data_IF_383580205382
#
_entry.id   IF_383580205382
#
_cell.length_a   1.000
_cell.length_b   1.000
_cell.length_c   1.000
_cell.angle_alpha   90.00
_cell.angle_beta   90.00
_cell.angle_gamma   90.00
#
_symmetry.space_group_name_H-M   'P 1'
#
loop_
_entity.id
_entity.type
_entity.pdbx_description
1 polymer ?
#
# COMPACT_ATOMS: atom_id res chain seq x y z
N UNK A 1 39.76 22.09 6.42
CA UNK A 1 40.30 20.48 5.77
C UNK A 1 38.89 20.17 6.31
N UNK A 2 38.59 19.61 5.66
CA UNK A 2 37.05 19.50 5.18
C UNK A 2 36.76 18.18 5.68
N UNK A 3 35.78 18.02 6.61
CA UNK A 3 34.60 16.65 7.44
C UNK A 3 33.73 16.93 6.53
N UNK A 4 33.46 15.54 5.77
CA UNK A 4 32.77 15.30 4.67
C UNK A 4 31.21 15.08 5.23
N UNK A 5 30.26 15.85 5.05
CA UNK A 5 28.92 15.14 5.23
C UNK A 5 29.10 13.65 4.81
N UNK A 6 28.32 13.16 5.47
CA UNK A 6 27.89 11.62 5.48
C UNK A 6 26.37 11.66 4.53
N UNK A 7 26.45 11.86 3.46
CA UNK A 7 25.32 11.85 2.93
C UNK A 7 24.72 10.45 3.08
N UNK A 8 23.37 10.55 3.85
CA UNK A 8 22.80 8.96 4.05
C UNK A 8 21.83 8.70 2.30
N UNK A 9 23.17 8.34 1.50
CA UNK A 9 22.75 8.06 0.38
C UNK A 9 21.56 6.63 0.76
N UNK A 10 20.42 6.85 1.18
CA UNK A 10 19.63 5.69 0.93
C UNK A 10 19.56 4.92 -1.10
N UNK A 11 20.06 3.76 -0.56
CA UNK A 11 20.05 3.40 -2.24
C UNK A 11 18.76 3.47 -2.75
N UNK A 12 19.29 4.23 -4.01
CA UNK A 12 18.33 4.39 -5.04
C UNK A 12 17.85 3.30 -5.50
N UNK A 13 16.37 2.86 -5.16
CA UNK A 13 16.14 1.41 -5.86
C UNK A 13 16.16 1.64 -7.53
N UNK A 14 17.27 1.09 -7.90
CA UNK A 14 17.44 1.29 -9.22
C UNK A 14 16.84 0.09 -9.71
N UNK A 15 15.90 0.75 -11.04
CA UNK A 15 15.26 0.03 -11.74
C UNK A 15 15.88 -1.46 -12.20
N UNK A 16 15.55 -2.46 -11.20
CA UNK A 16 16.27 -3.68 -11.78
C UNK A 16 15.51 -4.23 -12.70
N UNK A 17 16.07 -4.76 -14.42
CA UNK A 17 15.17 -5.02 -15.64
C UNK A 17 14.49 -6.18 -15.05
N UNK A 18 14.73 -7.14 -14.12
CA UNK A 18 13.74 -7.96 -14.19
C UNK A 18 12.85 -8.25 -12.16
N UNK A 19 12.60 -6.57 -12.26
CA UNK A 19 11.74 -6.31 -11.06
C UNK A 19 10.12 -7.30 -10.89
N UNK A 20 9.61 -7.79 -12.48
CA UNK A 20 8.45 -8.58 -12.75
C UNK A 20 8.86 -9.81 -12.23
N UNK A 21 10.17 -10.22 -12.30
CA UNK A 21 10.32 -11.59 -12.32
C UNK A 21 10.64 -11.69 -10.60
N UNK A 22 10.64 -10.98 -9.71
CA UNK A 22 10.99 -11.24 -8.61
C UNK A 22 9.95 -12.21 -7.99
N UNK A 23 10.53 -12.97 -6.92
CA UNK A 23 9.59 -13.76 -5.90
C UNK A 23 8.89 -13.02 -4.91
N UNK A 24 7.73 -13.09 -4.31
CA UNK A 24 7.38 -12.52 -3.26
C UNK A 24 8.14 -12.70 -2.08
N UNK A 25 8.55 -13.32 -1.44
CA UNK A 25 9.49 -13.38 -0.61
C UNK A 25 10.63 -12.30 -1.06
N UNK A 26 11.30 -12.25 -2.02
CA UNK A 26 12.32 -11.52 -2.49
C UNK A 26 12.04 -10.00 -2.47
N UNK A 27 10.68 -9.77 -2.63
CA UNK A 27 10.45 -8.04 -2.26
C UNK A 27 10.35 -8.44 -1.48
N UNK A 28 9.72 -9.12 -0.22
CA UNK A 28 9.64 -8.84 1.38
C UNK A 28 11.15 -8.14 1.53
N UNK A 29 12.52 -9.53 1.40
CA UNK A 29 13.28 -8.82 1.69
C UNK A 29 13.75 -7.66 1.53
N UNK A 30 13.52 -6.70 0.34
CA UNK A 30 14.25 -5.65 -0.44
C UNK A 30 14.17 -4.43 0.55
N UNK A 31 13.26 -4.60 1.96
CA UNK A 31 13.65 -3.86 2.82
C UNK A 31 13.66 -4.39 4.65
N UNK A 32 14.31 -5.70 4.08
CA UNK A 32 14.09 -6.16 6.35
C UNK A 32 14.65 -5.38 6.93
N UNK A 33 15.28 -4.39 7.11
CA UNK A 33 15.60 -3.54 8.36
C UNK A 33 14.94 -2.45 8.37
N UNK A 34 14.25 -1.89 7.47
CA UNK A 34 13.34 -0.50 7.84
C UNK A 34 11.65 -0.59 7.44
N UNK A 35 11.63 -1.89 6.64
CA UNK A 35 10.10 -2.03 6.19
C UNK A 35 8.88 -1.94 7.66
N UNK A 36 8.33 -1.09 7.72
CA UNK A 36 7.04 -1.19 8.46
C UNK A 36 6.17 -2.17 8.36
N UNK A 37 5.45 -2.76 9.66
CA UNK A 37 4.55 -3.47 9.75
C UNK A 37 3.27 -3.48 8.73
N UNK A 38 3.25 -1.93 8.09
CA UNK A 38 2.20 -1.70 7.42
C UNK A 38 3.06 -1.82 5.64
N UNK A 39 3.57 -1.95 5.68
CA UNK A 39 4.34 -1.80 4.43
C UNK A 39 4.48 -4.02 3.74
N UNK A 40 4.52 -4.80 4.40
CA UNK A 40 4.87 -5.46 4.85
C UNK A 40 2.88 -6.42 4.48
N UNK A 41 2.19 -5.95 5.19
CA UNK A 41 0.92 -6.06 5.17
C UNK A 41 0.02 -5.93 3.57
N UNK A 42 0.21 -4.75 3.16
CA UNK A 42 0.37 -3.95 1.86
C UNK A 42 0.76 -5.00 1.05
N UNK A 43 2.24 -5.54 1.06
CA UNK A 43 2.60 -6.36 0.06
C UNK A 43 2.02 -8.17 0.15
N UNK A 44 1.89 -8.35 1.11
CA UNK A 44 1.11 -9.09 1.00
C UNK A 44 -0.19 -9.82 0.60
N UNK A 45 -1.42 -8.82 0.96
CA UNK A 45 -2.04 -8.35 0.47
C UNK A 45 -2.61 -9.05 -0.91
N UNK A 46 -1.25 -8.62 -1.57
CA UNK A 46 -0.75 -8.66 -3.09
C UNK A 46 -0.24 -9.22 -3.74
N UNK A 47 1.57 -9.78 -3.91
CA UNK A 47 1.77 -10.49 -3.67
C UNK A 47 1.60 -12.00 -3.29
N UNK A 48 0.68 -12.14 -2.37
CA UNK A 48 0.49 -13.24 -1.41
C UNK A 48 1.47 -13.22 -0.10
N UNK A 49 0.63 -14.64 0.81
CA UNK A 49 1.84 -14.94 1.86
C UNK A 49 2.48 -15.88 1.44
N UNK A 50 4.17 -15.15 0.71
CA UNK A 50 4.92 -16.72 0.39
C UNK A 50 5.06 -17.86 1.79
N UNK A 51 5.33 -18.92 0.98
CA UNK A 51 5.51 -20.32 1.56
C UNK A 51 7.05 -20.34 1.99
N UNK A 52 7.18 -20.55 3.22
CA UNK A 52 8.79 -20.81 3.70
C UNK A 52 9.84 -22.20 3.26
N UNK A 53 9.00 -23.02 2.47
CA UNK A 53 9.32 -24.18 2.11
C UNK A 53 8.99 -25.36 3.09
N UNK A 54 8.65 -24.64 3.95
CA UNK A 54 8.97 -26.03 5.21
C UNK A 54 7.74 -26.20 6.31
N UNK A 55 6.47 -24.74 6.50
CA UNK A 55 6.25 -24.58 7.88
C UNK A 55 4.29 -25.05 6.71
N UNK A 56 3.65 -25.70 7.62
CA UNK A 56 2.21 -25.70 7.33
C UNK A 56 1.90 -23.86 7.05
N UNK A 57 1.24 -24.41 6.12
CA UNK A 57 0.63 -22.65 5.35
C UNK A 57 -1.17 -23.02 5.36
N UNK A 58 -1.22 -21.52 6.10
CA UNK A 58 -3.37 -21.09 5.90
C UNK A 58 -3.27 -20.87 4.37
N UNK A 59 -4.89 -21.49 4.19
CA UNK A 59 -5.60 -20.97 3.01
C UNK A 59 -6.80 -20.81 3.31
N UNK A 60 -7.22 -19.74 3.36
CA UNK A 60 -8.56 -19.29 4.16
C UNK A 60 -9.09 -19.93 5.16
N UNK A 61 -10.21 -20.80 5.36
CA UNK A 61 -10.58 -21.51 6.34
C UNK A 61 -9.62 -23.04 6.54
N UNK A 62 -8.81 -23.61 5.55
CA UNK A 62 -7.67 -24.70 5.54
C UNK A 62 -6.53 -24.32 5.69
N UNK A 63 -6.11 -25.20 6.10
CA UNK A 63 -4.27 -25.08 5.67
C UNK A 63 -4.12 -26.96 5.57
N UNK A 64 -2.82 -26.61 4.95
CA UNK A 64 -1.95 -27.72 4.23
C UNK A 64 -0.54 -27.47 4.99
N UNK A 65 0.15 -29.11 5.40
CA UNK A 65 0.67 -29.61 5.60
C UNK A 65 2.20 -28.96 4.94
N UNK A 66 3.00 -28.68 5.24
CA UNK A 66 4.56 -27.91 4.51
C UNK A 66 5.05 -29.10 3.70
N UNK A 67 4.83 -30.62 4.32
CA UNK A 67 5.07 -31.59 3.45
C UNK A 67 4.28 -32.15 2.14
N UNK A 68 2.97 -32.05 2.30
CA UNK A 68 1.73 -31.66 0.98
C UNK A 68 2.33 -31.20 0.45
N UNK A 69 2.52 -29.77 0.38
CA UNK A 69 3.03 -29.13 -0.72
C UNK A 69 4.77 -28.80 -1.06
N UNK A 70 5.69 -29.77 -0.13
CA UNK A 70 7.31 -30.83 -1.08
C UNK A 70 6.47 -31.67 -1.84
N UNK A 71 5.88 -32.14 -1.61
CA UNK A 71 5.44 -33.34 -2.24
C UNK A 71 4.98 -33.03 -3.84
N UNK A 72 3.86 -31.89 -3.38
CA UNK A 72 3.04 -31.28 -4.71
C UNK A 72 4.52 -30.76 -5.77
N UNK A 73 4.93 -29.93 -5.11
CA UNK A 73 6.69 -29.07 -5.60
C UNK A 73 7.24 -30.14 -6.34
N UNK A 74 8.10 -30.92 -5.99
CA UNK A 74 8.51 -32.52 -5.97
C UNK A 74 7.97 -33.21 -7.62
N UNK A 75 6.56 -33.15 -7.76
CA UNK A 75 5.86 -34.25 -8.29
C UNK A 75 5.86 -33.30 -9.40
N UNK A 76 5.60 -31.65 -9.65
CA UNK A 76 5.43 -30.93 -10.64
C UNK A 76 6.89 -31.19 -11.15
N UNK A 77 7.85 -31.07 -10.17
CA UNK A 77 9.27 -30.77 -10.92
C UNK A 77 9.89 -32.20 -11.72
N UNK A 78 9.34 -33.32 -11.26
CA UNK A 78 9.45 -34.51 -11.72
C UNK A 78 8.58 -34.30 -13.20
N UNK A 79 7.54 -34.13 -13.26
CA UNK A 79 6.88 -33.89 -14.62
C UNK A 79 6.97 -32.92 -15.71
N UNK A 80 7.68 -31.63 -15.09
CA UNK A 80 8.32 -31.17 -16.31
C UNK A 80 9.80 -31.67 -16.21
N UNK A 81 10.62 -32.18 -15.67
CA UNK A 81 11.47 -32.84 -16.20
C UNK A 81 11.16 -34.01 -17.39
N UNK A 82 10.53 -34.57 -16.93
CA UNK A 82 9.78 -35.32 -17.85
C UNK A 82 9.40 -35.44 -19.45
N UNK A 83 8.69 -34.46 -19.23
CA UNK A 83 7.59 -33.87 -19.94
C UNK A 83 8.85 -32.87 -21.14
N UNK A 84 10.23 -32.52 -21.25
CA UNK A 84 11.03 -32.01 -21.73
C UNK A 84 10.25 -30.79 -22.34
N UNK A 85 9.70 -30.01 -21.43
CA UNK A 85 9.20 -28.73 -21.64
C UNK A 85 9.79 -27.70 -21.81
N UNK A 86 10.34 -26.98 -22.65
CA UNK A 86 11.29 -26.08 -23.28
C UNK A 86 11.45 -24.82 -22.52
N UNK A 87 12.78 -24.38 -21.96
CA UNK A 87 12.09 -23.16 -21.67
C UNK A 87 10.83 -22.77 -20.05
N UNK A 88 11.03 -23.52 -19.53
CA UNK A 88 10.56 -23.70 -17.99
C UNK A 88 11.74 -23.79 -17.26
N UNK A 89 11.59 -22.90 -16.15
CA UNK A 89 11.92 -22.98 -15.40
C UNK A 89 11.18 -23.89 -13.58
N UNK A 90 11.95 -24.78 -13.43
CA UNK A 90 11.90 -25.25 -12.49
C UNK A 90 11.01 -25.42 -11.13
N UNK A 91 9.81 -25.17 -10.71
CA UNK A 91 9.32 -24.74 -9.57
C UNK A 91 10.16 -24.71 -8.18
N UNK A 92 10.47 -23.77 -7.30
CA UNK A 92 11.19 -23.93 -5.98
C UNK A 92 9.72 -23.19 -5.04
N UNK A 93 10.37 -23.82 -4.01
CA UNK A 93 9.64 -23.36 -2.47
C UNK A 93 9.25 -21.77 -2.56
N UNK A 94 10.18 -21.12 -3.15
CA UNK A 94 10.06 -19.66 -3.31
C UNK A 94 9.40 -19.13 -4.46
N UNK A 95 8.86 -19.81 -5.48
CA UNK A 95 7.84 -20.03 -6.04
C UNK A 95 6.39 -20.13 -5.73
N UNK A 96 5.72 -20.82 -4.41
CA UNK A 96 4.82 -20.62 -3.60
C UNK A 96 4.54 -20.01 -2.78
N UNK A 97 3.01 -19.91 -2.55
CA UNK A 97 2.40 -18.80 -1.95
C UNK A 97 0.69 -19.07 -2.17
N UNK A 98 0.57 -17.99 -1.02
CA UNK A 98 -1.24 -18.33 -0.86
C UNK A 98 -1.43 -16.67 -1.08
N UNK A 99 -2.00 -16.65 -2.23
CA UNK A 99 -2.60 -15.48 -2.97
C UNK A 99 -4.34 -15.59 -3.17
N UNK A 100 -4.68 -14.19 -3.27
CA UNK A 100 -6.25 -14.44 -3.63
C UNK A 100 -6.37 -14.67 -5.14
N UNK A 101 -6.74 -15.05 -5.75
CA UNK A 101 -7.50 -15.94 -7.10
C UNK A 101 -8.82 -15.71 -7.57
N UNK A 102 -8.83 -14.96 -8.81
CA UNK A 102 -10.50 -15.39 -9.27
C UNK A 102 -11.20 -13.79 -8.95
N UNK A 103 -12.52 -13.98 -9.40
CA UNK A 103 -13.24 -12.39 -9.43
C UNK A 103 -13.88 -12.53 -7.60
N UNK A 104 -14.10 -13.53 -7.20
CA UNK A 104 -14.44 -14.04 -5.25
C UNK A 104 -13.05 -13.43 -4.63
N UNK A 105 -12.02 -13.56 -5.19
CA UNK A 105 -10.92 -13.26 -4.49
C UNK A 105 -10.14 -14.03 -3.26
N UNK A 106 -10.50 -15.59 -3.63
CA UNK A 106 -10.47 -16.65 -3.00
C UNK A 106 -8.77 -17.00 -2.27
N UNK A 107 -8.33 -16.70 -0.98
CA UNK A 107 -7.38 -17.50 -0.64
C UNK A 107 -6.99 -18.78 -1.10
N UNK A 108 -6.04 -18.87 -2.34
CA UNK A 108 -5.83 -20.17 -2.52
C UNK A 108 -4.34 -20.52 -3.05
N UNK A 109 -3.74 -21.89 -2.61
CA UNK A 109 -2.52 -22.00 -2.75
C UNK A 109 -1.56 -21.83 -4.35
N UNK A 110 -1.01 -21.13 -4.98
CA UNK A 110 -0.35 -20.55 -6.11
C UNK A 110 0.84 -21.31 -6.23
N UNK A 111 1.14 -21.87 -7.06
CA UNK A 111 2.65 -21.69 -7.63
C UNK A 111 3.13 -21.34 -8.43
N UNK A 112 3.70 -20.09 -8.98
CA UNK A 112 4.17 -19.33 -10.06
C UNK A 112 5.10 -20.36 -10.96
N UNK A 113 5.17 -20.96 -12.02
CA UNK A 113 5.91 -20.97 -12.60
C UNK A 113 6.20 -20.09 -13.96
N UNK A 114 8.28 -20.27 -13.94
CA UNK A 114 8.66 -18.88 -14.66
C UNK A 114 9.26 -19.99 -16.01
N UNK A 115 8.34 -19.19 -17.47
CA UNK A 115 9.08 -19.79 -18.25
C UNK A 115 9.53 -18.90 -19.39
N UNK A 116 11.03 -17.80 -18.48
CA UNK A 116 11.38 -16.85 -18.99
C UNK A 116 10.92 -16.19 -19.44
N UNK A 117 10.12 -15.62 -20.52
CA UNK A 117 9.28 -14.69 -20.82
C UNK A 117 8.32 -14.05 -19.97
N UNK A 118 7.69 -14.79 -19.26
CA UNK A 118 6.69 -14.65 -18.38
C UNK A 118 6.62 -15.90 -16.91
N UNK A 119 5.77 -15.18 -16.10
CA UNK A 119 5.35 -15.84 -15.06
C UNK A 119 3.96 -16.39 -14.97
N UNK A 120 3.61 -17.91 -15.15
CA UNK A 120 2.25 -18.43 -15.01
C UNK A 120 2.00 -18.71 -13.53
N UNK A 121 1.21 -17.74 -12.86
CA UNK A 121 0.64 -18.72 -11.69
C UNK A 121 -0.22 -19.73 -11.59
N UNK A 122 -0.49 -21.02 -11.37
CA UNK A 122 -1.33 -22.01 -11.19
C UNK A 122 -1.67 -22.02 -9.88
N UNK A 123 -2.74 -22.03 -9.64
CA UNK A 123 -3.87 -22.14 -8.24
C UNK A 123 -3.96 -23.51 -8.22
N UNK A 124 -3.94 -23.95 -7.09
CA UNK A 124 -4.41 -25.35 -6.48
C UNK A 124 -5.12 -25.49 -5.28
N UNK A 125 -6.40 -26.01 -5.77
CA UNK A 125 -7.24 -25.89 -4.74
C UNK A 125 -7.64 -26.85 -3.19
N UNK A 126 -7.44 -26.75 -2.28
CA UNK A 126 -6.98 -27.59 -0.95
C UNK A 126 -7.52 -28.54 -1.26
N UNK A 127 -8.62 -29.46 -1.77
CA UNK A 127 -9.32 -30.63 -1.47
C UNK A 127 -8.77 -31.34 -2.83
N UNK A 128 -8.29 -30.60 -3.64
CA UNK A 128 -7.47 -31.88 -4.98
C UNK A 128 -5.80 -32.08 -4.67
N UNK A 129 -5.26 -31.58 -3.58
CA UNK A 129 -3.73 -31.89 -2.99
C UNK A 129 -4.31 -32.41 -1.38
N UNK A 130 -5.32 -32.04 -0.75
CA UNK A 130 -5.14 -32.73 1.00
C UNK A 130 -5.87 -34.39 0.94
N UNK A 131 -6.45 -34.23 -0.46
CA UNK A 131 -6.47 -36.10 -0.32
C UNK A 131 -5.93 -37.28 -0.35
N UNK A 132 -6.07 -38.33 -0.47
CA UNK A 132 -5.63 -39.88 -0.80
C UNK A 132 -4.49 -39.74 -1.63
N UNK A 133 -3.58 -40.71 -1.73
CA UNK A 133 -2.47 -40.65 -1.98
C UNK A 133 -2.38 -40.46 -3.89
N UNK A 134 -3.94 -40.56 -4.86
CA UNK A 134 -4.17 -40.83 -5.84
C UNK A 134 -4.81 -39.39 -5.94
N UNK A 135 -5.01 -38.42 -5.12
CA UNK A 135 -6.05 -37.19 -5.60
C UNK A 135 -4.64 -36.17 -6.20
N UNK A 136 -3.47 -36.58 -5.70
CA UNK A 136 -2.43 -35.20 -6.35
C UNK A 136 -1.79 -35.14 -7.71
N UNK A 137 -1.61 -36.46 -8.28
CA UNK A 137 -1.39 -36.75 -9.96
C UNK A 137 -2.46 -35.84 -10.82
N UNK A 138 -3.55 -36.02 -10.66
CA UNK A 138 -4.36 -35.05 -11.54
C UNK A 138 -4.60 -33.71 -11.49
N UNK A 139 -4.07 -33.30 -10.16
CA UNK A 139 -3.64 -31.77 -9.87
C UNK A 139 -2.36 -31.51 -10.42
N UNK A 140 -1.38 -32.46 -10.33
CA UNK A 140 -0.01 -32.09 -11.42
C UNK A 140 -0.38 -32.48 -12.58
N UNK A 141 -1.05 -33.14 -13.45
CA UNK A 141 -1.54 -33.29 -14.64
C UNK A 141 -2.25 -32.18 -15.40
N UNK A 142 -3.49 -31.68 -14.62
CA UNK A 142 -3.84 -30.68 -14.89
C UNK A 142 -3.10 -28.95 -15.03
N UNK A 143 -2.04 -29.48 -13.82
CA UNK A 143 -0.72 -27.49 -13.75
C UNK A 143 -0.08 -27.92 -15.33
N UNK A 144 0.48 -29.01 -15.61
CA UNK A 144 1.01 -29.81 -16.52
C UNK A 144 0.91 -29.25 -18.35
N UNK A 145 -1.01 -29.53 -18.36
CA UNK A 145 -1.62 -29.38 -19.25
C UNK A 145 -1.63 -27.78 -19.75
N UNK A 146 -2.35 -26.60 -18.53
CA UNK A 146 -2.02 -25.77 -18.38
C UNK A 146 -0.42 -24.58 -19.00
N UNK A 147 0.92 -25.43 -18.36
CA UNK A 147 1.92 -25.20 -18.78
C UNK A 147 1.96 -25.03 -19.85
N UNK A 148 1.87 -26.20 -20.77
CA UNK A 148 1.96 -27.22 -22.22
C UNK A 148 0.99 -25.80 -23.05
N UNK A 149 -0.19 -25.71 -22.69
CA UNK A 149 -1.15 -24.54 -23.26
C UNK A 149 -0.64 -23.15 -23.28
N UNK A 150 0.36 -22.77 -22.45
CA UNK A 150 0.68 -21.22 -22.17
C UNK A 150 2.38 -21.13 -23.15
N UNK A 151 3.15 -22.44 -23.33
CA UNK A 151 4.27 -22.49 -24.03
C UNK A 151 3.85 -22.69 -25.88
N UNK A 152 2.53 -23.31 -25.66
CA UNK A 152 1.77 -23.01 -27.53
C UNK A 152 1.75 -21.54 -27.75
N UNK A 153 1.02 -20.80 -26.73
CA UNK A 153 0.61 -19.64 -26.66
C UNK A 153 1.77 -18.57 -26.32
N UNK A 154 3.15 -18.82 -26.47
CA UNK A 154 4.18 -18.14 -25.28
C UNK A 154 4.14 -16.94 -26.01
N UNK A 155 3.86 -16.56 -27.46
CA UNK A 155 4.46 -15.68 -28.42
C UNK A 155 3.78 -14.50 -28.16
N UNK A 156 2.04 -14.68 -27.65
CA UNK A 156 0.98 -14.06 -27.86
C UNK A 156 1.12 -12.95 -26.25
N UNK A 157 1.34 -14.39 -25.24
CA UNK A 157 1.30 -14.14 -23.77
C UNK A 157 2.46 -13.14 -23.62
N UNK A 158 4.08 -13.68 -24.05
CA UNK A 158 4.79 -12.82 -23.63
C UNK A 158 4.89 -11.00 -24.50
N UNK A 159 4.12 -10.83 -25.61
CA UNK A 159 3.83 -9.73 -26.30
C UNK A 159 2.87 -9.08 -25.42
N UNK A 160 1.83 -9.82 -24.80
CA UNK A 160 0.97 -8.78 -24.08
C UNK A 160 1.66 -8.40 -22.63
N UNK A 161 2.41 -9.26 -21.78
CA UNK A 161 3.18 -9.04 -21.51
C UNK A 161 4.37 -7.87 -20.79
N UNK A 162 4.93 -8.23 -21.59
CA UNK A 162 5.93 -7.29 -22.31
C UNK A 162 5.28 -5.45 -22.61
N UNK A 163 4.20 -5.76 -23.11
CA UNK A 163 3.70 -4.24 -23.27
C UNK A 163 2.86 -3.80 -21.93
N UNK A 164 2.53 -4.65 -21.39
CA UNK A 164 2.24 -4.36 -20.26
C UNK A 164 3.66 -3.58 -18.90
N UNK A 165 4.39 -4.91 -18.98
CA UNK A 165 5.82 -4.35 -18.26
C UNK A 165 6.04 -2.91 -18.38
N UNK A 166 6.07 -2.54 -20.09
CA UNK A 166 6.67 -1.46 -20.91
C UNK A 166 5.98 -0.02 -20.16
N UNK A 167 4.42 -0.44 -20.27
CA UNK A 167 3.58 0.35 -19.45
C UNK A 167 3.96 0.54 -17.92
N UNK A 168 3.96 -0.28 -16.98
CA UNK A 168 3.91 0.59 -15.73
C UNK A 168 5.53 0.93 -15.47
N UNK A 169 6.20 0.83 -15.97
CA UNK A 169 7.48 1.20 -16.01
C UNK A 169 7.46 3.27 -16.84
N UNK A 170 6.75 3.13 -17.70
CA UNK A 170 6.43 4.52 -18.22
C UNK A 170 5.40 5.06 -17.29
N UNK A 171 4.71 4.42 -16.53
CA UNK A 171 3.48 5.12 -15.68
C UNK A 171 4.22 5.40 -14.55
N UNK A 172 5.06 4.54 -14.15
CA UNK A 172 5.99 4.59 -12.78
C UNK A 172 6.31 6.21 -12.98
N UNK A 173 7.59 6.19 -13.88
CA UNK A 173 8.36 7.33 -14.52
C UNK A 173 7.34 8.85 -14.48
N UNK A 174 6.26 8.51 -15.06
CA UNK A 174 5.24 9.38 -15.14
C UNK A 174 4.91 10.36 -14.02
N UNK A 175 4.55 8.93 -12.80
CA UNK A 175 3.45 9.58 -11.73
C UNK A 175 4.70 10.62 -10.72
N UNK A 176 6.10 9.72 -11.04
CA UNK A 176 7.12 11.36 -10.41
C UNK A 176 8.41 10.20 -9.24
N UNK A 177 9.01 11.21 -9.06
CA UNK A 177 9.90 10.81 -7.78
C UNK A 177 9.46 9.95 -7.12
N UNK A 178 10.62 8.84 -6.49
CA UNK A 178 9.86 7.67 -6.14
C UNK A 178 8.87 7.04 -6.47
N UNK A 179 8.68 7.05 -7.32
CA UNK A 179 7.77 5.85 -7.61
C UNK A 179 8.47 4.80 -8.69
N UNK A 180 8.33 3.54 -8.56
CA UNK A 180 8.86 2.58 -9.44
C UNK A 180 8.17 1.57 -9.49
N UNK A 181 8.44 0.36 -10.36
CA UNK A 181 8.03 -0.66 -10.39
C UNK A 181 8.27 -1.48 -9.51
N UNK A 182 7.24 -2.88 -9.19
CA UNK A 182 7.65 -3.73 -8.02
C UNK A 182 7.06 -4.84 -8.33
N UNK A 183 6.00 -4.98 -9.12
CA UNK A 183 5.22 -6.27 -9.03
C UNK A 183 4.23 -6.20 -10.61
N UNK A 184 4.28 -6.91 -11.09
CA UNK A 184 3.48 -7.43 -12.20
C UNK A 184 3.20 -8.86 -12.43
N UNK A 185 1.83 -9.67 -12.25
CA UNK A 185 2.08 -11.24 -12.33
C UNK A 185 0.49 -11.04 -12.98
N UNK A 186 -0.32 -12.47 -13.75
CA UNK A 186 -1.35 -12.72 -14.24
C UNK A 186 -2.04 -12.89 -12.89
N UNK A 187 -3.54 -12.82 -13.16
CA UNK A 187 -4.10 -13.67 -12.00
C UNK A 187 -3.76 -15.20 -12.15
N UNK A 188 -3.98 -15.86 -11.01
CA UNK A 188 -3.47 -17.34 -10.82
C UNK A 188 -4.52 -17.99 -11.48
N UNK A 189 -3.83 -18.50 -12.35
CA UNK A 189 -5.16 -19.66 -13.35
C UNK A 189 -5.58 -20.64 -12.18
N UNK A 190 -6.92 -21.29 -11.64
CA UNK A 190 -7.16 -22.64 -11.55
C UNK A 190 -7.09 -23.62 -12.05
N UNK A 191 -6.28 -24.60 -11.64
CA UNK A 191 -5.85 -25.79 -12.25
C UNK A 191 -7.03 -26.94 -12.47
N UNK A 192 -8.42 -26.26 -11.99
CA UNK A 192 -9.56 -26.76 -12.90
C UNK A 192 -10.30 -26.15 -14.32
N UNK A 193 -9.82 -24.93 -14.44
CA UNK A 193 -10.27 -23.96 -15.37
C UNK A 193 -9.81 -24.71 -16.77
N UNK A 194 -10.33 -24.52 -17.47
CA UNK A 194 -9.92 -24.73 -19.30
C UNK A 194 -8.64 -23.79 -19.81
N UNK A 195 -7.98 -24.89 -19.96
CA UNK A 195 -6.39 -24.43 -20.65
C UNK A 195 -6.24 -23.66 -21.74
N UNK A 196 -5.91 -22.66 -22.32
CA UNK A 196 -5.85 -21.21 -23.45
C UNK A 196 -6.37 -20.42 -23.02
N UNK A 197 -6.91 -19.67 -21.99
CA UNK A 197 -7.62 -18.47 -22.04
C UNK A 197 -6.61 -17.32 -20.92
N UNK A 198 -5.24 -17.33 -21.41
CA UNK A 198 -4.41 -16.63 -21.04
C UNK A 198 -4.44 -15.16 -21.33
N UNK A 199 -4.46 -14.66 -22.97
CA UNK A 199 -4.30 -13.42 -23.30
C UNK A 199 -5.32 -12.57 -23.12
N UNK A 200 -6.59 -12.96 -22.47
CA UNK A 200 -7.88 -12.18 -21.64
C UNK A 200 -7.86 -12.11 -20.27
N UNK A 201 -6.75 -12.71 -19.44
CA UNK A 201 -6.84 -12.77 -18.17
C UNK A 201 -5.90 -11.78 -17.09
N UNK A 202 -6.90 -11.31 -16.40
CA UNK A 202 -6.53 -10.01 -15.90
C UNK A 202 -5.14 -10.20 -14.92
N UNK A 203 -4.29 -9.01 -15.21
CA UNK A 203 -3.37 -9.27 -14.16
C UNK A 203 -3.11 -8.01 -12.87
N UNK A 204 -2.48 -8.92 -12.15
CA UNK A 204 -2.20 -7.69 -10.66
C UNK A 204 -0.93 -7.08 -10.63
N UNK A 205 -1.41 -5.51 -10.56
CA UNK A 205 0.35 -4.67 -10.58
C UNK A 205 0.31 -4.34 -9.29
N UNK A 206 1.72 -4.06 -8.83
CA UNK A 206 2.17 -3.19 -8.14
C UNK A 206 2.98 -2.21 -8.00
N UNK A 207 2.84 -0.63 -7.92
CA UNK A 207 4.12 0.13 -7.41
C UNK A 207 4.76 0.29 -6.35
N UNK A 208 5.79 1.10 -6.14
CA UNK A 208 6.35 2.02 -4.58
C UNK A 208 5.99 3.21 -5.72
N UNK A 209 5.36 3.76 -4.23
CA UNK A 209 4.89 5.18 -4.01
C UNK A 209 5.19 6.00 -2.54
N UNK A 210 4.93 7.17 -2.23
CA UNK A 210 5.00 7.70 -1.72
C UNK A 210 3.85 7.91 -0.69
N UNK A 211 3.53 7.03 0.32
CA UNK A 211 1.99 7.29 1.41
C UNK A 211 2.03 8.26 2.22
N UNK A 212 1.14 8.46 2.78
CA UNK A 212 0.58 9.65 3.32
C UNK A 212 1.43 10.00 4.57
N UNK A 213 2.47 8.65 4.85
CA UNK A 213 3.59 8.71 5.73
C UNK A 213 4.68 9.06 5.08
N UNK A 214 4.79 9.78 4.21
CA UNK A 214 6.14 10.18 3.32
C UNK A 214 7.21 9.21 3.32
N UNK A 215 6.69 7.68 3.36
CA UNK A 215 7.22 6.63 3.13
C UNK A 215 7.01 5.80 2.12
N UNK A 216 8.23 5.55 1.26
CA UNK A 216 7.77 4.46 0.22
C UNK A 216 7.02 2.92 0.57
N UNK A 217 5.92 3.18 0.19
CA UNK A 217 4.82 1.93 0.48
C UNK A 217 4.60 1.07 -1.24
N UNK A 218 4.09 0.01 -0.83
CA UNK A 218 3.66 -0.72 -2.03
C UNK A 218 2.17 0.51 -2.70
N UNK A 219 2.01 0.44 -3.51
CA UNK A 219 0.52 0.88 -4.14
C UNK A 219 -0.52 0.03 -4.05
N UNK A 220 -1.64 0.24 -3.51
CA UNK A 220 -2.86 -0.99 -3.19
C UNK A 220 -2.79 -1.21 -4.54
N UNK A 221 -3.13 -3.55 -4.35
CA UNK A 221 -3.60 -4.31 -5.65
C UNK A 221 -4.47 -3.38 -6.84
N UNK A 222 -4.15 -3.06 -7.88
CA UNK A 222 -4.70 -2.88 -9.15
C UNK A 222 -4.88 -3.91 -10.20
N UNK A 223 -6.45 -4.16 -9.75
CA UNK A 223 -6.57 -5.10 -10.99
C UNK A 223 -6.15 -4.66 -12.71
N UNK A 224 -5.78 -5.15 -13.56
CA UNK A 224 -5.54 -4.76 -14.73
C UNK A 224 -5.63 -5.75 -15.89
N UNK A 225 -6.59 -4.91 -17.04
CA UNK A 225 -6.37 -5.99 -18.10
C UNK A 225 -5.64 -5.90 -19.17
N UNK A 226 -5.82 -4.10 -19.14
CA UNK A 226 -5.00 -3.35 -20.25
C UNK A 226 -4.35 -2.47 -20.13
N UNK A 227 -3.12 -1.95 -21.45
CA UNK A 227 -1.99 -1.08 -21.17
C UNK A 227 -3.11 0.11 -20.71
N UNK A 228 -4.36 0.37 -21.01
CA UNK A 228 -5.33 1.35 -20.57
C UNK A 228 -5.20 1.46 -19.08
N UNK A 229 -5.71 0.52 -18.75
CA UNK A 229 -5.92 0.24 -16.86
C UNK A 229 -4.66 0.86 -16.04
N UNK A 230 -3.34 0.78 -16.48
CA UNK A 230 -2.26 0.96 -16.44
C UNK A 230 -1.90 2.61 -16.15
N UNK A 231 -2.73 3.32 -17.68
CA UNK A 231 -1.96 4.95 -17.75
C UNK A 231 -3.05 5.14 -17.11
N UNK A 232 -3.77 5.24 -16.34
CA UNK A 232 -4.84 5.77 -15.56
C UNK A 232 -4.82 5.85 -14.12
N UNK A 233 -3.46 4.45 -13.81
CA UNK A 233 -2.71 4.60 -12.35
C UNK A 233 -2.13 6.47 -12.69
N UNK A 234 -1.24 6.54 -13.44
CA UNK A 234 -0.79 8.05 -13.89
C UNK A 234 -1.63 9.20 -13.26
N UNK A 235 -3.01 8.84 -13.06
CA UNK A 235 -4.03 10.24 -13.59
C UNK A 235 -4.30 10.04 -12.13
N UNK A 236 -4.84 8.88 -11.38
CA UNK A 236 -4.65 8.89 -10.28
C UNK A 236 -4.23 9.16 -9.21
N UNK A 237 -2.40 8.79 -8.98
CA UNK A 237 -1.42 9.19 -8.24
C UNK A 237 -0.66 10.48 -8.46
N UNK A 238 -0.19 10.81 -10.07
CA UNK A 238 0.74 11.55 -10.21
C UNK A 238 0.52 13.05 -9.43
N UNK A 239 -0.76 13.23 -8.94
CA UNK A 239 -0.51 14.87 -8.12
C UNK A 239 0.03 14.75 -6.61
N UNK A 240 -0.80 13.64 -6.38
CA UNK A 240 -0.40 13.29 -4.75
C UNK A 240 0.65 13.03 -4.29
N UNK A 241 1.43 12.34 -5.56
CA UNK A 241 2.92 12.01 -5.54
C UNK A 241 3.80 13.04 -5.51
N UNK A 242 3.86 13.83 -6.36
CA UNK A 242 4.56 15.40 -6.91
C UNK A 242 4.45 15.85 -5.27
N UNK A 243 3.37 16.13 -4.71
CA UNK A 243 2.74 16.94 -3.73
C UNK A 243 3.58 16.27 -2.21
N UNK A 244 4.11 14.88 -2.32
CA UNK A 244 4.42 14.12 -1.11
C UNK A 244 5.96 13.87 -1.65
N UNK A 245 6.57 13.97 -2.54
CA UNK A 245 8.14 14.14 -2.91
C UNK A 245 8.74 15.33 -2.88
N UNK A 246 7.27 16.57 -2.95
CA UNK A 246 8.17 17.72 -2.84
C UNK A 246 8.05 18.28 -1.43
N UNK A 247 7.16 17.97 -0.32
CA UNK A 247 6.78 17.54 1.27
C UNK A 247 8.50 17.03 1.92
N UNK A 248 8.73 15.83 1.03
CA UNK A 248 9.61 15.17 1.70
C UNK A 248 11.19 15.62 1.59
N UNK A 249 10.95 16.17 0.04
CA UNK A 249 12.42 16.95 -0.19
C UNK A 249 12.78 18.29 0.53
N UNK A 250 11.57 19.32 1.07
CA UNK A 250 11.57 20.11 1.55
C UNK A 250 11.84 19.70 3.07
N UNK A 251 11.62 18.59 3.82
CA UNK A 251 11.72 18.23 5.00
C UNK A 251 12.91 18.16 5.10
N UNK A 252 13.53 16.85 4.56
CA UNK A 252 15.23 16.74 4.02
C UNK A 252 15.62 17.71 4.27
N UNK A 253 15.75 18.59 3.39
CA UNK A 253 16.45 19.88 3.29
C UNK A 253 16.41 21.04 4.57
N UNK A 254 15.47 20.77 5.18
CA UNK A 254 15.13 21.66 5.93
C UNK A 254 16.05 20.97 7.86
N UNK A 255 16.11 19.80 7.33
CA UNK A 255 16.79 18.63 8.28
C UNK A 255 16.00 18.56 9.33
N UNK A 256 14.50 18.34 8.82
CA UNK A 256 13.15 17.67 9.50
C UNK A 256 12.87 16.67 9.36
N UNK A 257 12.23 15.83 10.34
CA UNK A 257 11.35 14.94 10.48
C UNK A 257 10.03 15.22 9.75
N UNK A 258 9.30 16.57 10.03
CA UNK A 258 8.27 17.16 9.60
C UNK A 258 7.64 18.68 10.40
N UNK A 259 6.26 19.10 9.77
CA UNK A 259 6.27 20.35 10.36
C UNK A 259 4.87 20.08 11.11
N UNK A 260 4.77 20.79 12.37
CA UNK A 260 3.85 21.30 13.24
C UNK A 260 2.71 22.37 12.89
N UNK A 261 1.15 22.29 12.91
CA UNK A 261 0.29 23.03 12.29
C UNK A 261 0.09 23.82 13.81
N UNK A 262 -0.42 25.19 14.17
CA UNK A 262 -0.32 26.23 14.90
C UNK A 262 -1.10 25.44 16.10
N UNK A 263 -2.45 25.21 15.57
CA UNK A 263 -3.54 24.18 16.46
C UNK A 263 -2.78 23.29 17.05
N UNK A 264 -2.18 22.33 16.21
CA UNK A 264 -1.52 21.32 16.84
C UNK A 264 -0.42 21.58 17.78
N UNK A 265 0.67 22.21 17.65
CA UNK A 265 1.37 23.26 18.66
C UNK A 265 1.04 23.85 19.47
N UNK A 266 -0.63 24.47 19.70
CA UNK A 266 -0.96 25.05 20.46
C UNK A 266 -1.15 23.83 21.86
N UNK A 267 -2.30 22.96 21.48
CA UNK A 267 -2.49 21.77 21.59
C UNK A 267 -1.91 20.88 22.75
N UNK A 268 -0.77 20.45 21.49
CA UNK A 268 0.37 19.77 22.73
C UNK A 268 1.31 21.09 23.81
N UNK A 269 1.12 22.10 23.37
CA UNK A 269 1.74 22.82 24.61
C UNK A 269 0.74 23.22 25.50
N UNK A 270 -0.64 23.28 25.54
CA UNK A 270 -1.61 23.49 26.46
C UNK A 270 -1.69 21.81 27.52
N UNK A 271 -1.77 20.98 26.30
CA UNK A 271 -1.63 19.33 26.67
C UNK A 271 -0.18 19.41 27.71
N UNK A 272 0.83 19.85 28.21
CA UNK A 272 1.91 20.06 28.54
C UNK A 272 2.71 18.98 28.41
N UNK A 273 2.26 18.49 26.71
CA UNK A 273 3.81 18.04 26.19
C UNK A 273 4.74 18.32 25.02
N UNK A 274 5.92 17.62 25.37
CA UNK A 274 7.23 18.34 24.28
C UNK A 274 6.86 17.86 22.79
N UNK A 275 7.20 19.09 22.24
CA UNK A 275 6.40 19.15 20.42
C UNK A 275 7.41 18.27 19.91
N UNK A 276 8.18 17.99 19.92
CA UNK A 276 9.48 17.15 19.20
C UNK A 276 9.11 15.36 19.25
N UNK A 277 9.26 15.45 20.52
CA UNK A 277 8.93 13.92 21.26
C UNK A 277 7.67 13.46 20.57
N UNK A 278 6.20 14.24 20.95
CA UNK A 278 5.55 14.27 20.09
C UNK A 278 5.10 13.79 18.32
N UNK A 279 5.71 15.01 17.61
CA UNK A 279 5.83 14.68 16.67
C UNK A 279 6.60 13.16 16.36
N UNK A 280 7.72 12.76 16.71
CA UNK A 280 8.15 11.51 16.56
C UNK A 280 7.57 10.44 17.04
N UNK A 281 6.42 10.61 18.34
CA UNK A 281 5.44 9.33 18.61
C UNK A 281 4.70 9.43 17.37
N UNK A 282 4.02 10.65 17.07
CA UNK A 282 2.75 10.60 16.06
C UNK A 282 3.42 9.77 14.75
N UNK A 283 4.58 10.51 14.33
CA UNK A 283 5.24 9.42 12.75
C UNK A 283 5.35 8.09 13.08
N UNK A 284 5.83 7.21 14.36
CA UNK A 284 6.51 6.18 14.64
C UNK A 284 5.15 5.52 14.77
N UNK A 285 3.88 6.01 15.75
CA UNK A 285 2.40 5.09 15.23
C UNK A 285 1.83 5.35 13.76
N UNK A 286 1.77 6.29 12.96
CA UNK A 286 1.53 6.00 12.04
C UNK A 286 2.66 5.05 10.88
N UNK A 287 3.33 4.79 11.00
CA UNK A 287 4.45 3.91 10.30
C UNK A 287 4.15 2.81 10.40
N UNK A 288 3.79 2.21 11.76
CA UNK A 288 3.47 1.32 12.62
C UNK A 288 1.96 0.63 11.80
N UNK A 289 1.46 1.62 11.92
CA UNK A 289 -0.96 1.92 11.61
C UNK A 289 -1.44 2.20 10.72
N UNK A 290 -1.99 1.77 9.77
CA UNK A 290 -2.91 2.23 8.88
C UNK A 290 -3.82 3.38 9.81
N UNK A 291 -3.85 4.29 10.19
CA UNK A 291 -4.60 5.40 11.27
C UNK A 291 -4.07 5.30 12.29
N UNK A 292 -2.91 4.75 12.79
CA UNK A 292 -1.92 5.58 13.64
C UNK A 292 -1.74 6.68 13.82
N UNK A 293 -2.54 7.01 15.33
CA UNK A 293 -2.33 8.61 15.61
C UNK A 293 -2.32 8.44 17.09
N UNK A 294 -2.10 10.09 17.63
CA UNK A 294 -1.85 9.83 19.18
C UNK A 294 -3.40 10.44 19.49
N UNK A 295 -3.90 9.58 20.96
CA UNK A 295 -5.25 10.03 21.15
C UNK A 295 -5.21 10.47 22.77
N UNK A 296 -5.89 11.41 23.06
CA UNK A 296 -6.15 11.54 24.88
C UNK A 296 -7.37 12.55 25.42
N UNK A 297 -8.06 12.51 26.11
CA UNK A 297 -8.76 12.74 26.53
C UNK A 297 -8.31 13.87 27.58
N UNK A 298 -9.24 15.35 27.11
CA UNK A 298 -8.93 16.37 27.82
C UNK A 298 -9.93 17.53 27.53
N UNK A 299 -10.65 18.03 28.59
CA UNK A 299 -11.25 19.46 28.52
C UNK A 299 -12.23 19.00 27.65
N UNK A 300 -13.05 17.68 28.12
CA UNK A 300 -14.18 17.10 27.42
C UNK A 300 -13.78 16.71 26.24
N UNK A 301 -13.08 16.82 25.57
CA UNK A 301 -12.95 16.50 24.35
C UNK A 301 -11.94 15.56 23.86
N UNK A 302 -12.12 14.46 23.18
CA UNK A 302 -11.26 13.72 22.56
C UNK A 302 -10.09 14.49 21.54
N UNK A 303 -9.26 14.27 21.69
CA UNK A 303 -7.75 15.12 20.93
C UNK A 303 -7.33 13.83 20.26
N UNK A 304 -7.08 14.29 18.88
CA UNK A 304 -6.58 13.02 18.16
C UNK A 304 -5.47 13.85 17.29
N UNK A 305 -4.56 13.25 17.43
CA UNK A 305 -2.81 13.76 16.61
C UNK A 305 -2.51 12.90 15.75
N UNK A 306 -2.41 13.29 14.32
CA UNK A 306 -2.15 12.36 13.17
C UNK A 306 -1.26 12.87 12.26
N UNK A 307 -0.35 12.15 11.59
CA UNK A 307 0.64 12.82 11.31
C UNK A 307 0.42 12.32 9.96
N UNK A 308 0.53 12.97 9.16
CA UNK A 308 -0.31 13.41 7.51
C UNK A 308 0.87 14.10 6.54
N UNK A 309 1.24 13.21 5.28
CA UNK A 309 2.30 14.16 4.60
C UNK A 309 3.29 15.15 5.16
N UNK A 310 3.74 14.63 5.75
CA UNK A 310 4.60 15.46 6.32
C UNK A 310 4.25 16.48 8.08
N UNK A 311 3.16 16.57 8.40
CA UNK A 311 2.55 17.35 9.04
C UNK A 311 1.94 16.66 10.10
N UNK A 312 2.00 16.94 11.58
CA UNK A 312 0.98 17.08 12.40
C UNK A 312 -0.28 17.99 12.38
N UNK A 313 -1.43 16.83 11.97
CA UNK A 313 -2.17 17.65 12.21
C UNK A 313 -3.24 17.40 13.44
N UNK A 314 -4.43 18.02 14.09
CA UNK A 314 -5.07 18.11 14.93
C UNK A 314 -6.87 17.71 14.51
N UNK A 315 -7.42 16.65 15.34
CA UNK A 315 -8.75 16.71 15.06
C UNK A 315 -9.11 16.62 16.68
N UNK A 316 -10.21 17.38 16.92
CA UNK A 316 -10.76 18.06 18.14
C UNK A 316 -12.37 17.23 18.35
N UNK A 317 -12.57 16.28 19.14
CA UNK A 317 -14.09 15.78 19.06
C UNK A 317 -14.76 16.41 20.08
N UNK A 318 -15.92 16.55 20.34
CA UNK A 318 -16.97 16.92 21.18
C UNK A 318 -18.36 16.88 20.91
N UNK A 319 -19.05 17.22 21.83
CA UNK A 319 -20.71 16.34 21.88
C UNK A 319 -21.25 17.16 20.54
N UNK A 320 -20.70 17.94 20.41
CA UNK A 320 -21.92 19.01 18.86
C UNK A 320 -20.90 19.31 17.92
N UNK A 321 -19.73 18.38 17.92
CA UNK A 321 -19.39 18.51 16.53
C UNK A 321 -17.89 18.37 16.68
N UNK A 322 -16.84 18.51 15.91
CA UNK A 322 -15.86 18.46 15.75
C UNK A 322 -15.02 19.28 14.70
N UNK A 323 -13.70 19.68 15.59
CA UNK A 323 -12.73 20.14 14.68
C UNK A 323 -11.65 19.41 13.58
N UNK A 324 -11.39 19.54 12.66
CA UNK A 324 -10.10 19.25 11.62
C UNK A 324 -9.20 20.43 10.55
N UNK A 325 -8.23 20.54 11.32
CA UNK A 325 -7.06 20.60 10.84
C UNK A 325 -7.58 22.34 9.78
N UNK A 326 -8.01 23.35 10.39
CA UNK A 326 -8.30 24.43 9.82
C UNK A 326 -9.88 24.20 9.74
N UNK A 327 -10.80 23.33 9.54
CA UNK A 327 -12.15 23.37 10.16
C UNK A 327 -12.69 22.90 10.90
N UNK A 328 -13.62 23.67 11.71
CA UNK A 328 -14.58 23.66 12.77
C UNK A 328 -16.37 23.39 12.16
N UNK A 329 -16.76 21.88 12.81
CA UNK A 329 -17.88 21.57 12.22
C UNK A 329 -19.04 21.48 13.41
N UNK A 330 -19.77 22.21 13.64
CA UNK A 330 -20.74 22.12 14.63
C UNK A 330 -22.25 21.48 14.09
N UNK A 331 -22.53 20.37 14.56
CA UNK A 331 -24.02 19.77 14.07
C UNK A 331 -24.80 20.19 14.86
N UNK A 332 -26.19 20.63 14.07
CA UNK A 332 -27.41 21.14 14.59
C UNK A 332 -27.67 22.11 13.37
N UNK A 333 -29.22 22.48 13.77
CA UNK A 333 -29.68 23.76 12.76
C UNK A 333 -29.31 24.72 13.19
N UNK A 334 -28.14 25.23 12.19
CA UNK A 334 -28.11 27.15 12.72
C UNK A 334 -28.68 27.52 11.48
N UNK A 335 -29.40 28.75 11.98
CA UNK A 335 -29.73 29.66 11.03
C UNK A 335 -28.59 30.80 10.03
N UNK A 336 -29.04 31.13 8.86
CA UNK A 336 -27.75 31.68 8.16
C UNK A 336 -27.39 32.65 8.69
N UNK A 337 -28.54 33.23 9.57
CA UNK A 337 -27.97 34.49 10.18
C UNK A 337 -26.33 34.42 10.86
N UNK A 338 -26.66 33.29 11.73
CA UNK A 338 -25.50 32.72 12.59
C UNK A 338 -24.66 32.66 11.61
N UNK A 339 -24.28 31.86 10.52
CA UNK A 339 -23.31 31.66 9.85
C UNK A 339 -22.68 33.42 9.16
N UNK A 340 -23.28 33.90 8.96
CA UNK A 340 -23.26 35.95 8.49
C UNK A 340 -22.49 36.30 9.23
N UNK A 341 -22.45 36.08 10.84
CA UNK A 341 -22.14 36.74 11.67
C UNK A 341 -20.51 36.36 11.91
N UNK A 342 -20.43 34.70 11.46
CA UNK A 342 -19.20 33.78 12.22
C UNK A 342 -18.16 34.51 11.31
N UNK A 343 -18.28 35.01 10.06
CA UNK A 343 -16.96 35.61 9.05
C UNK A 343 -16.35 36.20 9.97
N UNK A 344 -14.92 36.45 10.00
CA UNK A 344 -14.18 37.20 10.77
C UNK A 344 -13.66 37.37 11.88
N UNK A 345 -14.62 36.87 12.53
CA UNK A 345 -14.66 36.10 14.52
C UNK A 345 -13.41 35.30 14.32
N UNK A 346 -12.51 35.48 15.54
CA UNK A 346 -11.66 34.42 16.55
C UNK A 346 -12.54 33.09 16.81
N UNK A 347 -11.84 31.71 16.57
CA UNK A 347 -12.44 30.85 16.74
C UNK A 347 -12.54 30.40 17.95
N UNK A 348 -11.37 30.77 18.43
CA UNK A 348 -11.95 30.83 19.85
C UNK A 348 -13.43 31.40 21.01
N UNK A 349 -13.89 32.35 19.98
CA UNK A 349 -15.05 33.60 20.28
C UNK A 349 -16.23 32.49 19.94
N UNK A 350 -16.08 30.96 19.11
CA UNK A 350 -17.18 30.31 19.01
C UNK A 350 -16.92 28.88 19.95
N UNK A 351 -15.75 28.70 20.14
CA UNK A 351 -15.08 27.08 20.85
C UNK A 351 -14.35 27.71 21.97
N UNK A 352 -14.74 27.28 23.14
CA UNK A 352 -13.49 27.21 24.49
C UNK A 352 -12.92 26.29 24.83
N UNK A 353 -11.89 26.50 23.52
CA UNK A 353 -10.99 25.45 23.78
C UNK A 353 -9.14 26.13 23.91
N UNK A 354 -8.54 25.35 24.85
CA UNK A 354 -7.57 25.91 25.24
C UNK A 354 -6.22 26.54 23.82
N UNK A 355 -6.45 25.37 22.93
CA UNK A 355 -5.36 25.35 22.22
C UNK A 355 -6.10 26.76 20.85
N UNK A 356 -7.24 26.93 21.08
CA UNK A 356 -8.30 27.93 20.53
C UNK A 356 -7.55 29.20 20.56
N UNK A 357 -7.50 29.27 22.55
CA UNK A 357 -7.49 30.47 22.72
C UNK A 357 -6.04 31.38 22.73
N UNK A 358 -5.05 30.03 22.75
CA UNK A 358 -3.69 29.79 22.50
C UNK A 358 -3.11 31.02 20.85
N UNK A 359 -3.88 30.85 20.13
CA UNK A 359 -4.14 31.37 18.28
C UNK A 359 -5.04 32.36 18.15
N UNK A 360 -4.44 33.34 17.07
CA UNK A 360 -5.30 34.23 16.55
C UNK A 360 -5.82 34.05 15.48
N UNK A 361 -6.60 32.70 15.63
CA UNK A 361 -6.71 32.19 14.48
C UNK A 361 -8.48 32.70 14.11
N UNK A 362 -9.01 33.26 12.63
CA UNK A 362 -9.99 34.33 12.37
C UNK A 362 -10.57 33.06 11.20
N UNK A 363 -11.99 33.51 11.38
CA UNK A 363 -12.60 32.40 10.33
C UNK A 363 -12.88 33.12 9.27
N UNK A 364 -12.53 32.52 7.90
CA UNK A 364 -12.18 33.01 6.43
C UNK A 364 -13.36 32.81 5.77
N UNK A 365 -14.19 31.96 6.05
CA UNK A 365 -15.30 31.37 5.17
C UNK A 365 -16.29 30.47 6.41
N UNK A 366 -17.22 30.05 5.90
CA UNK A 366 -18.23 29.65 6.43
C UNK A 366 -19.34 28.95 5.52
N UNK A 367 -19.74 27.82 5.49
CA UNK A 367 -20.55 26.91 4.83
C UNK A 367 -21.97 26.14 5.55
N UNK A 368 -22.89 25.86 4.95
CA UNK A 368 -24.14 25.58 5.63
C UNK A 368 -24.65 24.32 5.08
N UNK A 369 -24.72 23.08 5.58
CA UNK A 369 -25.52 22.23 5.15
C UNK A 369 -27.09 22.30 6.01
N UNK A 370 -27.44 21.36 5.57
CA UNK A 370 -29.00 20.76 6.11
C UNK A 370 -28.91 20.84 7.67
N UNK A 371 -27.80 19.93 8.34
CA UNK A 371 -27.65 19.48 9.75
C UNK A 371 -25.97 19.94 10.44
N UNK A 372 -25.29 20.92 9.39
CA UNK A 372 -24.34 21.47 9.44
C UNK A 372 -23.73 22.47 9.53
N UNK A 373 -23.05 23.58 10.00
CA UNK A 373 -21.90 24.60 10.20
C UNK A 373 -20.48 24.23 9.76
N UNK A 374 -20.09 24.54 8.92
CA UNK A 374 -18.87 24.35 8.72
C UNK A 374 -18.05 25.44 8.68
N UNK A 375 -16.88 26.20 9.78
CA UNK A 375 -16.06 27.46 9.54
C UNK A 375 -14.60 27.44 9.72
N UNK A 376 -14.64 27.33 8.77
CA UNK A 376 -12.85 27.43 8.27
C UNK A 376 -11.93 28.73 8.50
N UNK A 377 -10.75 28.30 8.51
CA UNK A 377 -9.69 29.40 8.48
C UNK A 377 -8.64 28.68 8.03
N UNK A 378 -7.49 29.55 7.91
CA UNK A 378 -6.17 29.44 7.40
C UNK A 378 -5.51 28.71 8.80
N UNK A 379 -4.63 27.15 8.70
CA UNK A 379 -4.17 26.65 9.66
C UNK A 379 -2.35 27.43 9.43
N UNK A 380 -1.72 27.71 9.84
CA UNK A 380 -0.08 27.81 9.35
C UNK A 380 0.78 26.93 10.25
N UNK A 381 1.79 26.14 9.26
CA UNK A 381 2.81 25.42 9.42
C UNK A 381 3.88 26.02 9.76
N UNK A 382 4.47 25.04 11.54
CA UNK A 382 5.71 25.18 11.38
C UNK A 382 6.76 24.32 11.13
N UNK A 383 7.96 24.70 11.03
CA UNK A 383 8.70 23.63 10.68
C UNK A 383 9.54 23.44 12.15
N UNK A 384 10.06 21.94 12.33
CA UNK A 384 10.66 22.08 13.86
C UNK A 384 12.11 21.17 13.31
N UNK A 385 13.12 22.10 13.22
CA UNK A 385 14.52 21.78 12.87
C UNK A 385 14.78 20.36 13.90
N UNK A 386 15.96 19.43 13.41
CA UNK A 386 16.79 18.66 14.71
C UNK A 386 17.30 19.44 15.84
#
# INVERSE_FOLDING_TARGET
MSEGSVMNRNPLVTVDHHWWRRQTAEIIAVRSDRSSRRWRQKLIDWSGVPWDGMSELAIGYDSLAGKTIRELVVQLKLEIDRSGLPQVTVPTSGGVRVARAGLAEVQILTVDFDLIDFILPIAFETSAIAGSPGSLAPAVDSAIEHVRAAIRDRTAIARREGALRKAVEHASARIGEGCLPLWLRMDAVLGTEQSGRYTSRLYKMATMLLDDSLSSSPSPVEPIWTVVDVRDHVRVHRRAQRRRAAALLAHRTAGSIGAITEVSLALIRAAQLEPIATLRAAHAARLNHDGGDLRFRKWNCLNILTWIEGVLRTSIEFEQGRYDDGELILTGDYPASVALACKGRPIAAILDHPAFQAISARITSVEIMEDTLSLYHKNKVVLFGH
#
